data_IF_519644326779
#
_entry.id   IF_519644326779
#
_cell.length_a   1.000
_cell.length_b   1.000
_cell.length_c   1.000
_cell.angle_alpha   90.00
_cell.angle_beta   90.00
_cell.angle_gamma   90.00
#
_symmetry.space_group_name_H-M   'P 1'
#
loop_
_entity.id
_entity.type
_entity.pdbx_description
1 polymer ?
#
# COMPACT_ATOMS: atom_id res chain seq x y z
N UNK A 1 -0.43 -9.29 13.45
CA UNK A 1 -0.72 -9.60 12.01
C UNK A 1 -1.49 -10.82 11.94
N UNK A 2 -3.04 -11.12 11.39
CA UNK A 2 -2.67 -12.73 11.50
C UNK A 2 -2.82 -12.86 9.66
N UNK A 3 -2.06 -14.52 9.44
CA UNK A 3 -2.44 -14.42 7.79
C UNK A 3 -2.85 -15.91 7.70
N UNK A 4 -3.49 -15.86 6.17
CA UNK A 4 -4.10 -17.09 6.00
C UNK A 4 -4.30 -17.34 4.47
N UNK A 5 -2.92 -18.23 4.56
CA UNK A 5 -2.90 -18.25 3.10
C UNK A 5 -3.39 -19.47 2.28
N UNK A 6 -3.40 -19.14 0.75
CA UNK A 6 -3.87 -20.36 0.11
C UNK A 6 -3.43 -21.45 -0.12
N UNK A 7 -3.91 -22.89 -0.29
CA UNK A 7 -3.20 -24.31 -0.20
C UNK A 7 -2.02 -24.34 -1.44
N UNK A 8 -1.93 -23.15 -2.58
CA UNK A 8 -0.63 -23.05 -3.47
C UNK A 8 0.23 -21.94 -2.77
N UNK A 9 0.20 -21.77 -1.84
CA UNK A 9 0.83 -20.66 -1.15
C UNK A 9 1.09 -19.13 -2.01
N UNK A 10 1.01 -19.10 -3.14
CA UNK A 10 0.67 -17.59 -4.01
C UNK A 10 -0.23 -16.82 -3.41
N UNK A 11 -1.23 -17.05 -2.55
CA UNK A 11 -2.23 -16.00 -2.20
C UNK A 11 -2.54 -16.14 -0.25
N UNK A 12 -2.57 -14.41 -0.40
CA UNK A 12 -3.24 -14.52 1.10
C UNK A 12 -4.17 -13.85 1.30
N UNK A 13 -4.86 -14.15 2.60
CA UNK A 13 -5.45 -12.98 3.29
C UNK A 13 -4.72 -12.55 4.47
N UNK A 14 -4.91 -11.12 4.95
CA UNK A 14 -3.67 -10.52 6.00
C UNK A 14 -4.47 -9.63 6.67
N UNK A 15 -5.13 -9.98 8.22
CA UNK A 15 -5.07 -8.51 8.86
C UNK A 15 -4.47 -8.27 9.96
N UNK A 16 -4.15 -6.92 9.46
CA UNK A 16 -3.24 -5.76 10.28
C UNK A 16 -4.03 -5.89 11.49
N UNK A 17 -2.92 -5.66 12.40
CA UNK A 17 -3.03 -5.03 14.20
C UNK A 17 -3.92 -3.63 13.86
N UNK A 18 -4.77 -3.57 14.93
CA UNK A 18 -5.24 -1.98 15.45
C UNK A 18 -4.30 -0.97 15.80
N UNK A 19 -3.69 0.04 15.45
CA UNK A 19 -2.38 0.84 15.57
C UNK A 19 -1.47 0.62 15.32
N UNK A 20 -1.73 0.13 14.09
CA UNK A 20 0.12 -0.29 13.30
C UNK A 20 -0.30 0.91 12.19
N UNK A 21 0.74 0.95 11.83
CA UNK A 21 0.80 1.84 10.18
C UNK A 21 0.41 1.01 9.00
N UNK A 22 -0.71 1.70 8.15
CA UNK A 22 -1.11 0.95 6.76
C UNK A 22 0.05 0.26 5.84
N UNK A 23 0.48 1.36 4.88
CA UNK A 23 1.97 0.96 4.18
C UNK A 23 2.91 0.01 5.19
N UNK A 24 3.37 0.71 6.33
CA UNK A 24 4.41 -0.40 7.13
C UNK A 24 3.82 -1.96 7.25
N UNK A 25 2.64 -1.95 7.61
CA UNK A 25 1.77 -3.05 7.89
C UNK A 25 1.83 -4.09 7.13
N UNK A 26 1.62 -3.56 5.55
CA UNK A 26 1.39 -4.20 4.22
C UNK A 26 2.93 -4.52 3.65
N UNK A 27 3.38 -3.44 3.79
CA UNK A 27 5.18 -4.02 3.35
C UNK A 27 5.43 -5.43 4.16
N UNK A 28 5.13 -5.14 5.84
CA UNK A 28 5.56 -5.89 6.85
C UNK A 28 5.10 -7.59 6.11
N UNK A 29 3.92 -7.21 5.61
CA UNK A 29 3.11 -8.62 5.10
C UNK A 29 3.44 -9.47 4.23
N UNK A 30 4.18 -8.59 3.09
CA UNK A 30 4.50 -9.10 1.47
C UNK A 30 6.32 -9.54 1.93
N UNK A 31 6.68 -9.23 2.85
CA UNK A 31 8.18 -9.59 3.17
C UNK A 31 7.89 -10.97 3.74
N UNK A 32 6.77 -11.05 4.79
CA UNK A 32 6.38 -12.40 5.61
C UNK A 32 5.98 -13.57 4.69
N UNK A 33 5.26 -12.83 3.80
CA UNK A 33 4.75 -14.06 2.67
C UNK A 33 5.98 -14.23 1.43
N UNK A 34 6.64 -13.98 1.66
CA UNK A 34 8.11 -13.93 0.16
C UNK A 34 7.80 -13.06 -1.11
N UNK A 35 6.84 -12.37 -0.63
CA UNK A 35 6.40 -12.08 -2.02
C UNK A 35 7.25 -10.71 -2.54
N UNK A 36 8.39 -10.91 -3.59
CA UNK A 36 8.55 -10.06 -4.25
C UNK A 36 8.19 -9.27 -5.56
N UNK A 37 7.23 -10.19 -6.27
CA UNK A 37 5.99 -9.52 -7.11
C UNK A 37 4.65 -10.37 -7.47
N UNK A 38 3.75 -9.39 -7.01
CA UNK A 38 2.79 -8.93 -7.23
C UNK A 38 1.51 -8.27 -6.63
N UNK A 39 0.68 -8.92 -6.13
CA UNK A 39 -0.61 -7.67 -6.25
C UNK A 39 -1.13 -7.35 -4.64
N UNK A 40 -1.54 -6.19 -4.31
CA UNK A 40 -2.52 -6.19 -2.82
C UNK A 40 -3.29 -5.19 -3.32
N UNK A 41 -4.47 -5.26 -2.67
CA UNK A 41 -5.41 -4.73 -2.13
C UNK A 41 -5.97 -4.90 -0.98
N UNK A 42 -6.84 -4.09 -0.21
CA UNK A 42 -7.26 -3.94 1.14
C UNK A 42 -8.50 -3.09 1.24
N UNK A 43 -9.21 -3.17 2.16
CA UNK A 43 -10.25 -2.85 2.92
C UNK A 43 -10.45 -2.55 3.87
N UNK A 44 -11.86 -1.92 4.85
CA UNK A 44 -11.12 -1.27 5.82
C UNK A 44 -11.68 -0.30 6.73
N UNK A 45 -11.11 0.24 7.67
CA UNK A 45 -11.13 1.78 8.03
C UNK A 45 -9.64 2.24 8.78
N UNK A 46 -9.70 3.49 8.83
CA UNK A 46 -7.94 3.70 9.42
C UNK A 46 -8.71 5.00 10.49
N UNK A 47 -8.12 5.49 11.40
CA UNK A 47 -8.02 6.11 12.65
C UNK A 47 -6.79 7.13 11.85
N UNK A 48 -6.92 8.60 11.11
CA UNK A 48 -5.91 9.52 10.44
C UNK A 48 -5.75 8.67 8.58
N UNK A 49 -5.42 9.22 7.82
CA UNK A 49 -4.76 9.16 6.46
C UNK A 49 -4.24 10.09 5.85
N UNK A 50 -3.02 9.54 5.24
CA UNK A 50 -1.97 10.67 4.86
C UNK A 50 -1.51 9.50 3.88
N UNK A 51 -1.92 10.86 3.01
CA UNK A 51 -1.47 9.81 1.28
C UNK A 51 -0.67 11.22 0.71
N UNK A 52 -0.54 11.44 -0.66
CA UNK A 52 0.47 12.28 -1.48
C UNK A 52 -0.32 12.47 -2.41
N UNK A 53 0.32 13.55 -2.96
CA UNK A 53 -0.32 14.12 -4.78
C UNK A 53 1.30 14.37 -5.23
N UNK A 54 1.45 13.56 -6.01
CA UNK A 54 2.93 13.64 -7.04
C UNK A 54 2.69 15.20 -7.67
N UNK A 55 3.40 15.77 -7.56
CA UNK A 55 3.90 17.45 -8.80
C UNK A 55 4.60 16.58 -9.41
N UNK A 56 3.93 17.09 -10.66
CA UNK A 56 5.17 16.47 -12.01
C UNK A 56 6.07 17.66 -12.64
N UNK A 57 6.16 18.94 -12.09
CA UNK A 57 7.10 20.06 -12.11
C UNK A 57 8.03 20.14 -11.28
N UNK A 58 7.60 19.88 -10.36
CA UNK A 58 8.60 19.68 -8.86
C UNK A 58 9.47 18.71 -8.76
N UNK A 59 8.83 17.25 -8.93
CA UNK A 59 9.06 15.98 -9.15
C UNK A 59 9.31 15.90 -7.75
N UNK A 60 8.68 16.16 -7.00
CA UNK A 60 8.20 15.80 -5.78
C UNK A 60 6.80 15.50 -4.92
N UNK A 61 6.71 14.27 -4.09
CA UNK A 61 5.29 14.37 -3.63
C UNK A 61 4.84 15.35 -2.38
N UNK A 62 3.79 15.61 -2.54
CA UNK A 62 3.02 17.08 -1.37
C UNK A 62 2.59 15.92 -0.37
N UNK A 63 2.93 15.97 0.68
CA UNK A 63 1.80 14.75 1.68
C UNK A 63 0.21 15.87 1.96
N UNK A 64 -0.52 14.79 2.15
CA UNK A 64 -2.04 15.55 2.75
C UNK A 64 -2.69 14.72 3.47
N UNK A 65 -2.73 15.29 4.60
CA UNK A 65 -3.21 14.33 6.13
C UNK A 65 -4.77 15.03 6.29
N UNK A 66 -5.32 13.60 6.55
CA UNK A 66 -7.08 13.81 6.96
C UNK A 66 -7.00 13.17 8.67
N UNK A 67 -6.69 13.80 9.45
CA UNK A 67 -6.81 13.51 10.88
C UNK A 67 -7.99 12.42 11.61
N UNK A 68 -9.28 12.74 10.34
CA UNK A 68 -10.31 11.76 10.79
C UNK A 68 -10.08 10.25 11.15
N UNK A 69 -11.57 9.63 11.81
CA UNK A 69 -11.87 8.27 10.93
C UNK A 69 -12.60 7.89 8.92
N UNK A 70 -12.06 7.50 8.31
CA UNK A 70 -11.87 6.92 7.13
C UNK A 70 -12.67 5.37 6.81
N UNK A 71 -12.84 5.06 6.41
CA UNK A 71 -13.57 4.17 5.48
C UNK A 71 -12.95 3.93 3.92
N UNK A 72 -11.51 2.93 3.90
CA UNK A 72 -11.18 2.69 2.92
C UNK A 72 -12.30 1.87 2.33
N UNK A 73 -12.16 2.51 0.95
CA UNK A 73 -13.36 1.76 0.04
C UNK A 73 -12.87 1.35 -0.97
N UNK A 74 -11.36 1.49 -1.40
CA UNK A 74 -10.55 0.72 -2.49
C UNK A 74 -9.40 1.06 -1.96
N UNK A 75 -8.16 0.71 -2.15
CA UNK A 75 -6.49 0.03 -1.90
C UNK A 75 -6.12 -0.52 -3.05
N UNK A 76 -5.69 -0.44 -3.61
CA UNK A 76 -5.03 -1.25 -5.06
C UNK A 76 -3.65 -0.63 -5.00
N UNK A 77 -2.57 -2.01 -5.17
CA UNK A 77 -1.22 -1.48 -5.15
C UNK A 77 -0.67 -2.86 -6.35
N UNK A 78 0.71 -2.48 -5.96
CA UNK A 78 1.25 -3.73 -6.08
C UNK A 78 2.77 -3.57 -5.06
N UNK A 79 3.66 -4.99 -5.44
CA UNK A 79 4.72 -5.59 -4.85
C UNK A 79 5.39 -5.80 -6.34
N UNK A 80 6.34 -5.07 -5.80
CA UNK A 80 8.30 -5.31 -6.68
C UNK A 80 9.39 -5.29 -5.40
N UNK A 81 10.52 -4.93 -6.09
CA UNK A 81 11.91 -5.03 -5.21
C UNK A 81 12.46 -3.47 -5.83
N UNK A 82 12.72 -3.38 -4.50
CA UNK A 82 13.80 -1.72 -4.50
C UNK A 82 14.51 -1.85 -3.72
N UNK A 83 15.93 -1.76 -3.62
CA UNK A 83 17.00 -1.99 -3.47
C UNK A 83 16.94 -3.50 -2.64
N UNK A 84 16.76 -4.53 -3.32
CA UNK A 84 16.25 -5.77 -3.14
C UNK A 84 15.36 -6.09 -1.94
N UNK A 85 14.51 -5.41 -1.62
CA UNK A 85 13.59 -5.70 -0.82
C UNK A 85 12.48 -5.33 -1.25
N UNK A 86 10.92 -6.13 -0.82
CA UNK A 86 9.65 -6.08 -1.26
C UNK A 86 9.56 -4.56 -0.92
N UNK A 87 8.96 -3.57 -2.00
CA UNK A 87 8.30 -2.79 -2.11
C UNK A 87 7.30 -2.71 -2.36
N UNK A 88 6.22 -1.90 -1.68
CA UNK A 88 4.80 -1.86 -1.45
C UNK A 88 4.17 -0.76 -2.14
N UNK A 89 3.56 -0.02 -3.30
CA UNK A 89 3.17 0.76 -3.97
C UNK A 89 1.91 0.90 -3.84
N UNK A 90 1.00 1.22 -3.23
CA UNK A 90 -0.39 1.44 -3.08
C UNK A 90 -1.02 2.86 -2.81
N UNK A 91 -2.02 3.09 -3.85
CA UNK A 91 -3.19 3.83 -3.96
C UNK A 91 -4.48 3.76 -3.64
N UNK A 92 -4.84 4.91 -2.44
CA UNK A 92 -6.20 4.63 -1.89
C UNK A 92 -7.30 5.61 -1.96
N UNK A 93 -8.60 5.22 -1.95
CA UNK A 93 -9.80 5.95 -1.65
C UNK A 93 -10.27 5.75 -0.24
N UNK A 94 -10.92 6.80 0.03
CA UNK A 94 -11.31 6.62 1.65
C UNK A 94 -12.18 7.37 1.40
N UNK A 95 -13.57 7.14 2.37
CA UNK A 95 -15.22 7.59 2.58
C UNK A 95 -14.57 8.49 3.86
N UNK A 96 -15.17 9.26 3.96
CA UNK A 96 -15.47 10.32 5.38
C UNK A 96 -17.28 10.17 5.79
N UNK A 97 -17.45 10.34 7.11
CA UNK A 97 -18.95 10.17 7.43
C UNK A 97 -19.90 10.76 7.02
N UNK A 98 -19.63 12.00 5.56
CA UNK A 98 -20.71 12.03 4.71
C UNK A 98 -20.88 11.67 3.68
N UNK A 99 -19.94 10.67 3.25
CA UNK A 99 -19.65 10.23 2.28
C UNK A 99 -18.65 10.66 1.08
N UNK A 100 -18.07 12.06 1.79
CA UNK A 100 -17.10 12.31 0.63
C UNK A 100 -15.63 11.23 0.79
N UNK A 101 -15.28 11.75 -0.57
CA UNK A 101 -13.83 10.50 -1.05
C UNK A 101 -12.64 11.65 -1.16
N UNK A 102 -11.80 10.98 -0.59
CA UNK A 102 -10.27 11.31 -0.71
C UNK A 102 -9.31 10.21 -0.89
N UNK A 103 -8.09 10.88 -1.50
CA UNK A 103 -7.30 9.38 -1.88
C UNK A 103 -6.16 10.09 -2.46
N UNK A 104 -5.52 8.95 -2.51
CA UNK A 104 -4.21 9.30 -3.17
C UNK A 104 -2.98 8.41 -3.48
N UNK A 105 -1.36 8.77 -3.53
CA UNK A 105 -0.42 7.91 -3.28
C UNK A 105 -0.43 7.36 -1.52
N UNK A 106 -0.49 5.87 -1.14
CA UNK A 106 -0.89 5.74 0.46
C UNK A 106 0.63 6.28 0.78
N UNK A 107 1.23 7.07 1.95
CA UNK A 107 2.17 7.28 2.73
C UNK A 107 2.39 6.52 4.30
N UNK A 108 3.22 6.52 4.45
CA UNK A 108 3.54 5.99 6.16
C UNK A 108 2.64 7.47 7.37
N UNK A 109 2.35 7.24 8.36
CA UNK A 109 1.60 7.77 8.84
C UNK A 109 -0.19 7.40 8.98
N UNK A 110 -0.68 6.77 8.32
CA UNK A 110 -2.19 6.07 8.32
C UNK A 110 -2.25 5.08 9.00
N UNK A 111 -2.98 5.31 10.43
CA UNK A 111 -3.12 4.53 11.18
C UNK A 111 -4.30 3.35 11.26
N UNK A 112 -4.01 2.21 11.32
CA UNK A 112 -5.08 1.24 11.49
C UNK A 112 -6.16 1.29 12.31
N UNK A 113 -7.49 1.21 12.25
CA UNK A 113 -8.31 0.85 12.75
C UNK A 113 -8.52 -0.87 12.63
N UNK A 114 -8.62 -1.26 11.34
CA UNK A 114 -8.74 -2.31 10.97
C UNK A 114 -8.75 -2.34 9.46
N UNK A 115 -8.18 -3.37 9.28
CA UNK A 115 -7.70 -3.87 7.69
C UNK A 115 -7.94 -4.99 7.65
N UNK A 116 -8.38 -5.71 6.57
CA UNK A 116 -8.14 -6.79 5.52
C UNK A 116 -7.44 -6.81 4.37
N UNK A 117 -6.60 -6.96 4.38
CA UNK A 117 -5.56 -7.45 2.79
C UNK A 117 -5.83 -8.58 2.26
N UNK A 118 -5.51 -8.18 1.05
CA UNK A 118 -5.63 -9.54 0.17
C UNK A 118 -4.25 -9.31 -0.80
N UNK A 119 -3.33 -10.78 -0.59
CA UNK A 119 -2.51 -10.32 -1.47
C UNK A 119 -2.17 -11.41 -2.62
N UNK A 120 -1.49 -11.63 -3.90
CA UNK A 120 -1.67 -12.41 -4.52
C UNK A 120 -0.02 -12.09 -5.64
N UNK A 121 0.99 -13.53 -5.24
CA UNK A 121 2.39 -13.32 -5.67
C UNK A 121 2.14 -13.93 -7.42
N UNK A 122 2.93 -13.21 -8.04
CA UNK A 122 2.85 -13.31 -9.57
C UNK A 122 4.47 -14.17 -9.67
N UNK A 123 4.59 -15.07 -10.48
CA UNK A 123 5.25 -16.03 -11.43
C UNK A 123 6.64 -15.28 -11.87
N UNK A 124 7.70 -15.67 -12.00
CA UNK A 124 8.48 -14.97 -13.05
C UNK A 124 9.20 -13.97 -12.14
N UNK A 125 10.18 -12.83 -13.04
CA UNK A 125 11.42 -12.23 -12.85
C UNK A 125 10.41 -10.81 -11.67
N UNK A 126 11.05 -10.76 -10.36
CA UNK A 126 10.49 -9.45 -9.85
C UNK A 126 10.73 -8.26 -10.80
N UNK A 127 9.83 -7.27 -10.87
CA UNK A 127 10.41 -5.75 -11.26
C UNK A 127 10.91 -5.39 -10.64
N UNK A 128 12.01 -4.83 -10.78
CA UNK A 128 12.87 -3.98 -9.82
C UNK A 128 13.17 -2.54 -10.21
N UNK A 129 12.46 -1.31 -9.18
CA UNK A 129 12.56 -0.11 -9.43
C UNK A 129 13.98 0.86 -9.60
N UNK A 130 14.08 1.62 -9.88
CA UNK A 130 15.50 1.83 -10.11
C UNK A 130 15.03 3.89 -10.42
N UNK A 131 15.91 4.59 -9.93
CA UNK A 131 15.32 6.20 -10.03
C UNK A 131 15.21 6.90 -11.58
N UNK A 132 14.62 7.13 -11.87
CA UNK A 132 14.22 7.69 -13.35
C UNK A 132 14.28 9.07 -13.29
N UNK A 133 15.54 10.13 -13.61
CA UNK A 133 15.47 11.36 -13.18
C UNK A 133 14.48 12.11 -13.75
N UNK A 134 14.37 12.42 -15.15
CA UNK A 134 13.32 12.25 -16.12
C UNK A 134 12.01 12.55 -15.54
N UNK A 135 11.69 11.69 -14.51
CA UNK A 135 9.90 11.33 -13.62
C UNK A 135 10.44 12.07 -12.51
N UNK A 136 11.55 12.30 -11.85
CA UNK A 136 12.02 12.22 -10.67
C UNK A 136 11.43 10.80 -9.45
N UNK A 137 10.96 9.96 -9.79
CA UNK A 137 10.60 8.87 -9.60
C UNK A 137 11.31 7.59 -9.87
N UNK A 138 10.70 6.83 -8.37
CA UNK A 138 11.45 4.96 -8.87
C UNK A 138 10.49 4.73 -9.72
N UNK A 139 10.52 3.97 -10.48
CA UNK A 139 9.70 3.07 -11.06
C UNK A 139 10.42 2.03 -12.37
N UNK A 140 9.89 1.05 -12.61
CA UNK A 140 10.19 -0.37 -12.90
C UNK A 140 11.13 -0.51 -14.40
N UNK A 141 12.00 -1.28 -14.43
CA UNK A 141 12.95 -1.39 -15.33
C UNK A 141 12.35 -2.46 -16.14
#
# INVERSE_FOLDING_TARGET
MKVYPSDDHKAAFVRLPRGSDLLGGLTEAAQKLGIEAGTVQAIGAVDGLTVAFFEPEEKEYEPLRFDEHYEITSSLGNVSLKDGQPFVHVHVTAGDRQGRVVGGHLLEGTTVFMIEAYFRALGGEPPVREQEEDLGLAVWQ
#
